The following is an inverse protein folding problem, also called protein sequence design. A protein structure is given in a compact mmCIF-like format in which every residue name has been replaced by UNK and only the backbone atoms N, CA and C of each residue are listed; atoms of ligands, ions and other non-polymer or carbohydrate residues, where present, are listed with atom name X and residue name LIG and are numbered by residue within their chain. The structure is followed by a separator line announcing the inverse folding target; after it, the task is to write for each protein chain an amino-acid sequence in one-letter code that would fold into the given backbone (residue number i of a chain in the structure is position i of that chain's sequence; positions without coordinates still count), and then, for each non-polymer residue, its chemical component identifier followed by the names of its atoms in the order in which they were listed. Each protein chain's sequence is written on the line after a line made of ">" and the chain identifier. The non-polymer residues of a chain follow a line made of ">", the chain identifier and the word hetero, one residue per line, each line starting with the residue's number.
data_IF_019273711626
#
_entry.id   IF_019273711626
#
_cell.length_a   1.000
_cell.length_b   1.000
_cell.length_c   1.000
_cell.angle_alpha   90.00
_cell.angle_beta   90.00
_cell.angle_gamma   90.00
#
_symmetry.space_group_name_H-M   'P 1'
#
loop_
_entity.id
_entity.type
_entity.pdbx_description
1 polymer ?
#
# COMPACT_ATOMS: atom_id res chain seq x y z
N UNK A 1 17.23 -6.95 43.50
CA UNK A 1 16.34 -7.83 42.44
C UNK A 1 15.91 -7.16 41.12
N UNK A 2 15.98 -7.38 40.10
CA UNK A 2 15.25 -7.01 38.94
C UNK A 2 14.03 -7.28 38.28
N UNK A 3 12.73 -6.24 38.23
CA UNK A 3 12.24 -6.43 37.57
C UNK A 3 11.39 -5.87 36.73
N UNK A 4 11.16 -6.51 35.56
CA UNK A 4 11.23 -6.13 34.06
C UNK A 4 9.81 -6.73 33.40
N UNK A 5 8.94 -6.44 33.31
CA UNK A 5 7.68 -6.36 31.93
C UNK A 5 8.26 -7.65 31.03
N UNK A 6 7.31 -8.47 30.83
CA UNK A 6 7.87 -9.58 29.50
C UNK A 6 7.32 -9.04 28.39
N UNK A 7 7.97 -8.61 27.70
CA UNK A 7 7.70 -8.31 26.29
C UNK A 7 7.12 -9.66 25.52
N UNK A 8 5.91 -9.86 25.45
CA UNK A 8 4.94 -10.80 24.70
C UNK A 8 5.07 -11.12 22.97
N UNK A 9 5.40 -9.37 22.09
CA UNK A 9 5.50 -9.06 21.00
C UNK A 9 3.71 -9.04 20.41
N UNK A 10 2.90 -9.53 21.43
CA UNK A 10 1.64 -9.44 21.23
C UNK A 10 1.14 -7.91 19.73
N UNK A 11 0.53 -8.79 18.99
CA UNK A 11 -0.05 -7.68 17.85
C UNK A 11 -0.51 -6.43 18.45
N UNK A 12 -0.22 -5.25 17.50
CA UNK A 12 -0.78 -4.16 18.59
C UNK A 12 -0.84 -3.77 20.05
N UNK A 13 0.06 -4.22 20.76
CA UNK A 13 0.72 -3.77 22.11
C UNK A 13 2.22 -3.36 22.00
N UNK A 14 2.34 -2.34 22.44
CA UNK A 14 3.41 -1.69 22.74
C UNK A 14 3.28 -1.90 24.40
N UNK A 15 4.00 -2.68 24.84
CA UNK A 15 4.74 -3.04 26.44
C UNK A 15 5.58 -2.02 27.27
N UNK A 16 5.50 -1.99 28.44
CA UNK A 16 6.17 -1.12 28.92
C UNK A 16 7.86 -1.51 29.11
N UNK A 17 8.34 -0.78 28.91
CA UNK A 17 10.02 -1.05 29.34
C UNK A 17 10.64 -0.45 30.07
N UNK A 18 10.10 -0.19 31.20
CA UNK A 18 10.48 0.27 32.61
C UNK A 18 11.57 -0.90 32.90
N UNK A 19 12.83 -0.39 33.79
CA UNK A 19 12.97 -1.75 34.29
C UNK A 19 13.20 -1.18 36.05
N UNK A 20 12.43 -1.71 36.87
CA UNK A 20 12.32 -1.52 38.74
C UNK A 20 13.80 -2.25 39.62
N UNK A 21 14.54 -2.07 40.11
CA UNK A 21 16.05 -2.64 40.70
C UNK A 21 15.10 -2.34 42.53
N UNK A 22 14.67 -3.32 42.78
CA UNK A 22 14.36 -3.60 44.36
C UNK A 22 15.46 -4.06 45.11
N UNK A 23 16.08 -3.72 45.65
CA UNK A 23 17.26 -3.47 47.14
C UNK A 23 16.46 -4.01 48.57
N UNK A 24 16.81 -4.83 48.91
CA UNK A 24 16.18 -5.72 50.17
C UNK A 24 17.68 -5.44 51.26
N UNK A 25 17.35 -4.56 52.42
CA UNK A 25 18.57 -4.76 52.90
C UNK A 25 17.86 -5.47 54.18
N UNK A 26 18.77 -6.57 54.73
CA UNK A 26 18.26 -7.28 55.89
C UNK A 26 19.69 -7.02 57.27
N UNK A 27 18.87 -6.90 58.19
CA UNK A 27 19.35 -6.43 59.52
C UNK A 27 18.97 -6.76 60.33
N UNK A 28 19.53 -7.13 61.53
CA UNK A 28 19.03 -7.59 62.85
C UNK A 28 18.75 -6.50 63.55
N UNK A 29 17.89 -6.88 64.30
CA UNK A 29 17.13 -5.81 65.40
C UNK A 29 17.66 -5.89 66.68
N UNK A 30 16.87 -5.26 67.82
CA UNK A 30 17.49 -5.03 69.29
C UNK A 30 17.16 -6.51 70.12
N UNK A 31 16.60 -7.10 69.50
CA UNK A 31 15.85 -8.59 70.31
C UNK A 31 16.78 -9.54 68.76
N UNK A 32 18.01 -9.24 68.81
CA UNK A 32 18.22 -10.43 67.64
C UNK A 32 17.25 -11.30 66.36
N UNK A 33 16.65 -10.32 65.84
CA UNK A 33 15.55 -10.88 65.17
C UNK A 33 15.88 -10.25 63.18
N UNK A 34 15.89 -10.87 62.57
CA UNK A 34 16.27 -10.21 61.37
C UNK A 34 14.40 -9.35 60.56
N UNK A 35 14.95 -8.42 60.29
CA UNK A 35 13.96 -7.70 59.10
C UNK A 35 14.45 -7.19 58.66
N UNK A 36 13.60 -7.04 57.25
CA UNK A 36 13.86 -6.04 55.89
C UNK A 36 13.12 -4.95 55.82
N UNK A 37 14.04 -4.33 55.32
CA UNK A 37 13.58 -3.21 54.33
C UNK A 37 13.40 -2.94 53.00
N UNK A 38 12.63 -2.87 52.37
CA UNK A 38 12.41 -2.66 50.97
C UNK A 38 12.33 -1.39 50.23
N UNK A 39 13.26 -0.59 49.45
CA UNK A 39 13.77 0.34 48.57
C UNK A 39 13.26 0.04 46.85
N UNK A 40 12.80 0.50 46.27
CA UNK A 40 12.48 0.58 44.88
C UNK A 40 13.14 1.57 44.05
N UNK A 41 14.01 1.24 42.83
CA UNK A 41 14.44 2.25 41.95
C UNK A 41 13.75 2.06 40.73
N UNK A 42 13.26 3.22 39.93
CA UNK A 42 12.97 2.83 38.67
C UNK A 42 13.95 3.47 37.77
N UNK A 43 14.74 2.97 37.29
CA UNK A 43 15.75 3.89 36.11
C UNK A 43 16.49 5.01 36.90
N UNK A 44 16.81 4.11 38.18
CA UNK A 44 18.46 4.44 38.91
C UNK A 44 17.35 5.46 39.97
N UNK A 45 16.04 6.06 39.90
CA UNK A 45 15.46 6.99 40.88
C UNK A 45 14.73 6.41 41.81
N UNK A 46 14.29 7.22 43.06
CA UNK A 46 13.56 6.50 43.76
C UNK A 46 11.91 6.27 43.41
N UNK A 47 11.11 5.17 43.53
CA UNK A 47 9.86 4.84 43.17
C UNK A 47 9.24 4.31 44.34
N UNK A 48 7.81 4.64 44.52
CA UNK A 48 6.94 4.05 45.61
C UNK A 48 6.43 3.19 45.45
N UNK A 49 6.44 2.44 44.36
CA UNK A 49 5.36 1.07 43.68
C UNK A 49 6.38 1.12 42.51
N UNK A 50 6.20 -0.72 41.93
CA UNK A 50 6.44 -0.53 40.45
C UNK A 50 5.03 -1.38 39.86
N UNK A 51 5.05 -0.06 38.47
CA UNK A 51 3.73 -0.01 37.93
C UNK A 51 4.45 -0.03 36.13
N UNK A 52 3.50 -0.78 35.58
CA UNK A 52 3.96 -0.85 33.81
C UNK A 52 2.68 -0.20 33.35
N UNK A 53 2.81 0.62 32.71
CA UNK A 53 2.06 1.10 31.26
C UNK A 53 1.81 0.55 30.25
N UNK A 54 0.72 -0.19 29.38
CA UNK A 54 0.69 -0.66 27.86
C UNK A 54 -0.17 0.19 27.78
N UNK A 55 0.13 -0.10 25.99
CA UNK A 55 -1.01 0.66 24.95
C UNK A 55 -1.27 -0.35 24.33
N UNK A 56 -2.47 -0.52 24.46
CA UNK A 56 -2.65 -1.04 22.31
C UNK A 56 -3.46 -0.14 21.90
N UNK A 57 -3.20 -0.23 20.40
CA UNK A 57 -3.75 -0.02 18.52
C UNK A 57 -4.64 -0.58 18.29
N UNK A 58 -5.58 0.02 18.17
CA UNK A 58 -6.81 -0.37 17.19
C UNK A 58 -6.46 -0.91 16.08
N UNK A 59 -6.37 -2.26 15.57
CA UNK A 59 -6.08 -2.54 14.35
C UNK A 59 -6.43 -1.43 13.15
N UNK A 60 -6.19 -0.73 12.30
CA UNK A 60 -6.63 0.19 11.11
C UNK A 60 -7.36 -0.87 9.70
N UNK A 61 -8.35 -0.66 10.26
CA UNK A 61 -9.33 -1.72 9.27
C UNK A 61 -9.03 -1.28 7.24
N UNK A 62 -8.31 -2.16 6.59
CA UNK A 62 -8.02 -1.71 5.42
C UNK A 62 -9.28 -0.92 4.53
N UNK A 63 -8.99 0.01 4.20
CA UNK A 63 -10.12 0.74 2.81
C UNK A 63 -10.31 -0.23 1.72
N UNK A 64 -11.30 -0.32 1.54
CA UNK A 64 -12.26 -1.12 0.22
C UNK A 64 -10.91 -0.83 -0.84
N UNK A 65 -10.40 -1.50 -1.84
CA UNK A 65 -9.40 -0.72 -2.91
C UNK A 65 -11.21 0.39 -3.73
N UNK A 66 -10.55 1.50 -3.76
CA UNK A 66 -11.03 2.35 -4.98
C UNK A 66 -11.90 1.31 -6.22
N UNK A 67 -13.23 1.01 -6.53
CA UNK A 67 -13.97 0.64 -7.50
C UNK A 67 -13.46 0.64 -8.80
N UNK A 68 -12.65 -0.37 -9.89
CA UNK A 68 -11.58 0.07 -10.66
C UNK A 68 -12.53 0.99 -11.62
N UNK A 69 -12.15 1.89 -12.22
CA UNK A 69 -12.94 2.96 -12.63
C UNK A 69 -12.69 2.30 -14.04
N UNK A 70 -14.38 2.43 -14.81
CA UNK A 70 -14.68 1.79 -15.99
C UNK A 70 -13.34 1.31 -16.99
N UNK A 71 -13.41 0.42 -17.65
CA UNK A 71 -12.64 0.49 -19.04
C UNK A 71 -12.52 1.56 -19.77
N UNK A 72 -11.39 1.73 -19.68
CA UNK A 72 -10.81 3.03 -20.86
C UNK A 72 -11.83 2.25 -22.01
N UNK A 73 -12.96 2.84 -22.78
CA UNK A 73 -13.38 2.13 -23.86
C UNK A 73 -12.41 1.94 -25.46
N UNK A 74 -12.06 0.74 -25.45
CA UNK A 74 -11.44 0.25 -26.49
C UNK A 74 -11.66 1.08 -27.51
N UNK A 75 -10.49 1.54 -28.21
CA UNK A 75 -10.30 2.30 -29.57
C UNK A 75 -11.40 1.09 -30.70
N UNK A 76 -12.37 1.31 -30.75
CA UNK A 76 -13.47 0.63 -31.89
C UNK A 76 -12.29 0.54 -33.42
N UNK A 77 -12.09 -1.09 -33.45
CA UNK A 77 -11.19 -1.40 -34.39
C UNK A 77 -11.80 -0.69 -35.84
N UNK A 78 -11.22 0.29 -36.67
CA UNK A 78 -11.71 0.98 -37.22
C UNK A 78 -12.11 -0.18 -38.43
N UNK A 79 -13.09 -0.27 -38.70
CA UNK A 79 -13.96 -1.63 -39.29
C UNK A 79 -14.41 -0.98 -40.75
N UNK A 80 -13.64 0.32 -41.25
CA UNK A 80 -14.07 0.72 -42.97
C UNK A 80 -15.58 0.93 -42.54
N UNK A 81 -16.53 0.62 -41.83
CA UNK A 81 -17.74 0.96 -42.32
C UNK A 81 -18.11 2.74 -42.12
N UNK A 82 -17.13 3.36 -42.26
CA UNK A 82 -17.46 4.81 -41.73
C UNK A 82 -18.04 5.09 -43.60
N UNK A 83 -19.12 5.83 -43.42
CA UNK A 83 -19.51 6.66 -44.83
C UNK A 83 -18.11 6.92 -45.61
N UNK A 84 -17.55 7.64 -45.00
CA UNK A 84 -16.49 8.65 -45.83
C UNK A 84 -15.36 7.69 -45.80
N UNK A 85 -15.19 6.36 -46.03
CA UNK A 85 -14.27 4.96 -46.47
C UNK A 85 -15.28 4.80 -47.95
N UNK A 86 -16.35 4.47 -48.04
CA UNK A 86 -16.61 4.04 -48.98
C UNK A 86 -16.49 5.39 -50.49
N UNK A 87 -16.70 6.59 -49.97
CA UNK A 87 -16.89 7.50 -51.03
C UNK A 87 -14.94 7.62 -51.58
N UNK A 88 -13.84 6.99 -50.43
CA UNK A 88 -12.31 7.00 -51.59
C UNK A 88 -12.23 5.73 -52.28
N UNK A 89 -12.82 4.56 -51.74
CA UNK A 89 -12.70 3.39 -52.67
C UNK A 89 -13.77 3.43 -54.00
N UNK A 90 -15.14 4.26 -53.68
CA UNK A 90 -15.67 4.65 -55.39
C UNK A 90 -15.37 5.64 -55.74
N UNK A 91 -14.33 6.89 -55.60
CA UNK A 91 -13.37 7.02 -56.19
C UNK A 91 -12.00 6.59 -57.00
N UNK A 92 -11.49 5.45 -56.19
CA UNK A 92 -10.83 4.32 -56.84
C UNK A 92 -10.90 3.66 -57.93
N UNK A 93 -11.98 3.50 -58.49
CA UNK A 93 -13.12 2.62 -59.42
C UNK A 93 -13.14 3.44 -60.61
N UNK A 94 -13.56 4.81 -60.25
CA UNK A 94 -13.44 5.88 -61.00
C UNK A 94 -12.66 6.27 -61.77
N UNK A 95 -11.27 6.45 -61.31
CA UNK A 95 -9.79 6.66 -61.98
C UNK A 95 -9.56 5.60 -62.74
N UNK A 96 -9.55 4.40 -62.76
CA UNK A 96 -9.05 3.13 -63.47
C UNK A 96 -10.08 3.25 -64.91
N UNK A 97 -11.08 3.89 -65.07
CA UNK A 97 -12.05 3.97 -66.54
C UNK A 97 -10.99 4.76 -67.46
N UNK A 98 -10.57 5.88 -66.98
CA UNK A 98 -9.83 6.47 -67.95
C UNK A 98 -8.16 6.23 -68.42
N UNK A 99 -7.78 4.79 -68.27
CA UNK A 99 -6.52 4.81 -69.15
C UNK A 99 -7.11 3.76 -70.10
N UNK A 100 -8.18 3.20 -70.54
CA UNK A 100 -8.41 2.37 -71.94
C UNK A 100 -9.08 3.21 -73.16
N UNK A 101 -9.62 4.35 -72.81
CA UNK A 101 -9.93 5.42 -73.68
C UNK A 101 -8.91 6.12 -74.67
N UNK A 102 -7.86 6.44 -74.09
CA UNK A 102 -6.73 7.62 -74.40
C UNK A 102 -6.39 6.55 -75.50
N UNK A 103 -6.13 5.07 -75.38
CA UNK A 103 -5.25 4.20 -76.18
C UNK A 103 -6.28 3.53 -77.52
N UNK A 104 -7.12 3.81 -77.86
CA UNK A 104 -8.47 3.88 -79.07
C UNK A 104 -8.20 4.91 -79.84
N UNK A 105 -7.97 6.18 -79.24
CA UNK A 105 -8.27 7.33 -80.03
C UNK A 105 -6.85 7.86 -80.94
N UNK A 106 -5.73 7.15 -80.30
CA UNK A 106 -4.39 7.75 -81.21
C UNK A 106 -4.21 6.61 -82.46
N UNK A 107 -4.84 5.49 -82.34
CA UNK A 107 -4.76 4.59 -83.77
C UNK A 107 -5.70 4.79 -84.83
N UNK A 108 -7.02 6.18 -84.55
CA UNK A 108 -7.52 6.49 -85.54
C UNK A 108 -7.13 7.73 -86.42
N UNK A 109 -5.55 8.64 -85.82
CA UNK A 109 -5.55 9.66 -86.47
C UNK A 109 -4.25 9.68 -87.19
N UNK A 110 -3.49 8.66 -87.14
CA UNK A 110 -2.38 8.21 -87.99
C UNK A 110 -2.66 7.36 -89.57
N UNK A 111 -3.32 7.73 -90.22
CA UNK A 111 -3.45 7.12 -91.73
C UNK A 111 -2.99 8.50 -92.99
#
# INVERSE_FOLDING_TARGET
>A
YKVVELNTNALNYTYDAAEYTVIVDVTTDADNKLVATVDIQKDAAAANEIEFTNKYEVPVVPVAPANPTAPKTSNKPNTGDDAGNLIMMLSMFAASVGLLGAVSYKRKLNK
#
